data_IF_546240915162
#
_entry.id   IF_546240915162
#
_cell.length_a   1.000
_cell.length_b   1.000
_cell.length_c   1.000
_cell.angle_alpha   90.00
_cell.angle_beta   90.00
_cell.angle_gamma   90.00
#
_symmetry.space_group_name_H-M   'P 1'
#
loop_
_entity.id
_entity.type
_entity.pdbx_description
1 polymer ?
#
# COMPACT_ATOMS: atom_id res chain seq x y z
N UNK A 1 21.52 -3.22 3.02
CA UNK A 1 20.12 -2.67 3.43
C UNK A 1 20.47 -1.36 3.83
N UNK A 2 19.00 -0.51 3.71
CA UNK A 2 19.23 1.05 4.41
C UNK A 2 18.55 1.48 5.32
N UNK A 3 17.59 0.20 6.17
CA UNK A 3 17.02 0.46 7.13
C UNK A 3 15.60 1.83 6.90
N UNK A 4 15.03 2.10 5.76
CA UNK A 4 14.16 3.23 5.38
C UNK A 4 13.00 2.04 6.06
N UNK A 5 11.50 2.51 6.64
CA UNK A 5 10.71 2.41 6.68
C UNK A 5 10.18 2.40 5.27
N UNK A 6 9.11 1.03 5.47
CA UNK A 6 8.26 0.74 3.92
C UNK A 6 7.12 -0.14 4.01
N UNK A 7 6.31 0.24 3.50
CA UNK A 7 5.16 -0.32 3.27
C UNK A 7 4.62 -0.35 2.17
N UNK A 8 3.29 -1.53 2.09
CA UNK A 8 2.83 -1.73 0.66
C UNK A 8 1.39 -2.04 0.41
N UNK A 9 0.87 -1.41 -0.42
CA UNK A 9 -0.66 -0.85 -0.14
C UNK A 9 -1.32 -1.63 -2.02
N UNK A 10 -2.49 -2.53 -1.71
CA UNK A 10 -3.32 -2.38 -2.83
C UNK A 10 -3.20 -1.71 -3.59
N UNK A 11 -2.66 -1.50 -4.80
CA UNK A 11 -3.10 -0.24 -5.97
C UNK A 11 -3.83 -0.79 -6.89
N UNK A 12 -4.35 -2.24 -7.53
CA UNK A 12 -4.81 -2.41 -8.68
C UNK A 12 -5.15 -3.82 -8.71
N UNK A 13 -5.82 -4.13 -9.95
CA UNK A 13 -5.50 -5.44 -10.46
C UNK A 13 -4.60 -5.12 -11.55
N UNK A 14 -3.82 -6.39 -12.36
CA UNK A 14 -2.96 -5.80 -13.63
C UNK A 14 -3.59 -7.33 -14.20
N UNK A 15 -4.23 -7.98 -15.31
CA UNK A 15 -4.26 -9.35 -15.77
C UNK A 15 -5.23 -10.16 -14.85
N UNK A 16 -6.07 -9.09 -13.92
CA UNK A 16 -6.80 -9.80 -12.86
C UNK A 16 -5.92 -10.38 -11.68
N UNK A 17 -4.93 -10.19 -11.42
CA UNK A 17 -4.36 -10.36 -10.45
C UNK A 17 -3.93 -9.05 -9.58
N UNK A 18 -4.03 -8.91 -8.05
CA UNK A 18 -3.38 -7.93 -7.25
C UNK A 18 -2.02 -7.37 -7.88
N UNK A 19 -1.87 -6.10 -7.66
CA UNK A 19 -0.63 -5.29 -8.04
C UNK A 19 -0.45 -4.17 -6.56
N UNK A 20 0.65 -3.92 -6.06
CA UNK A 20 0.47 -3.45 -4.90
C UNK A 20 1.56 -2.23 -4.96
N UNK A 21 1.44 -0.83 -4.45
CA UNK A 21 2.46 0.39 -4.61
C UNK A 21 3.56 0.51 -3.18
N UNK A 22 4.55 0.10 -3.01
CA UNK A 22 5.21 0.40 -2.63
C UNK A 22 5.61 1.70 -2.19
N UNK A 23 5.33 2.34 -0.82
CA UNK A 23 5.84 3.45 -0.03
C UNK A 23 6.93 2.93 0.58
N UNK A 24 7.91 3.75 0.56
CA UNK A 24 9.40 4.04 1.00
C UNK A 24 9.38 5.85 1.89
N UNK A 25 9.60 5.56 3.50
CA UNK A 25 9.60 6.97 4.07
C UNK A 25 11.17 7.53 4.77
N UNK A 26 11.18 8.20 4.71
CA UNK A 26 12.67 8.87 5.91
C UNK A 26 12.63 7.41 7.20
N UNK A 27 13.95 7.36 7.36
CA UNK A 27 14.50 6.81 8.56
C UNK A 27 13.51 7.38 9.28
N UNK A 28 12.74 6.17 10.45
CA UNK A 28 11.86 7.11 11.69
C UNK A 28 10.62 7.45 11.28
N UNK A 29 10.02 7.42 10.56
CA UNK A 29 8.78 8.05 9.61
C UNK A 29 7.71 6.90 9.46
N UNK A 30 7.53 5.59 10.20
CA UNK A 30 6.77 4.93 9.92
C UNK A 30 5.12 5.16 9.97
N UNK A 31 5.29 6.72 11.03
CA UNK A 31 3.83 7.09 10.73
C UNK A 31 3.23 7.95 9.46
N UNK A 32 4.50 8.19 9.05
CA UNK A 32 3.89 9.18 7.43
C UNK A 32 3.74 8.03 6.38
N UNK A 33 4.72 7.06 6.02
CA UNK A 33 4.56 5.98 5.43
C UNK A 33 3.05 5.59 5.65
N UNK A 34 2.78 5.06 6.84
CA UNK A 34 0.93 4.64 7.03
C UNK A 34 0.46 5.94 7.08
N UNK A 35 0.45 6.79 7.22
CA UNK A 35 -1.03 7.79 6.69
C UNK A 35 -0.80 7.92 5.16
N UNK A 36 0.32 8.37 4.83
CA UNK A 36 0.47 8.11 3.13
C UNK A 36 -0.54 7.03 2.24
N UNK A 37 -0.28 5.53 3.22
CA UNK A 37 -1.29 4.41 3.09
C UNK A 37 -1.98 4.30 2.96
N UNK A 38 -2.96 5.08 3.97
CA UNK A 38 -4.19 5.51 4.68
C UNK A 38 -4.94 6.15 3.67
N UNK A 39 -4.20 7.27 3.57
CA UNK A 39 -4.82 8.57 2.74
C UNK A 39 -5.07 8.05 1.12
N UNK A 40 -4.00 6.98 0.51
CA UNK A 40 -4.28 6.32 -0.77
C UNK A 40 -5.40 5.36 -1.05
N UNK A 41 -5.36 4.63 -0.01
CA UNK A 41 -6.66 3.63 0.50
C UNK A 41 -8.43 4.65 0.44
N UNK A 42 -7.84 5.43 1.22
CA UNK A 42 -9.35 6.20 1.04
C UNK A 42 -9.41 7.34 -0.22
N UNK A 43 -8.89 7.16 -1.09
CA UNK A 43 -8.81 8.12 -2.32
C UNK A 43 -9.23 7.11 -3.48
N UNK A 44 -8.55 5.61 -2.89
CA UNK A 44 -8.89 4.67 -4.30
C UNK A 44 -10.22 3.91 -3.98
N UNK A 45 -10.37 3.92 -2.46
CA UNK A 45 -12.01 3.54 -2.10
C UNK A 45 -11.83 1.83 -1.86
N UNK A 46 -12.87 0.41 -1.32
CA UNK A 46 -12.41 -0.35 -1.16
C UNK A 46 -11.70 -1.47 -2.06
N UNK A 47 -11.00 -2.44 -1.89
CA UNK A 47 -10.32 -3.15 -2.42
C UNK A 47 -11.06 -4.38 -2.70
N UNK A 48 -11.12 -4.98 -4.04
CA UNK A 48 -12.04 -6.41 -4.05
C UNK A 48 -11.29 -7.94 -3.40
N UNK A 49 -12.36 -8.37 -2.72
CA UNK A 49 -11.57 -9.45 -1.47
C UNK A 49 -11.34 -10.68 -2.91
N UNK A 50 -10.68 -11.51 -2.77
CA UNK A 50 -10.57 -12.51 -3.93
C UNK A 50 -11.46 -13.48 -4.18
N UNK A 51 -12.15 -14.33 -5.50
CA UNK A 51 -13.23 -15.06 -5.31
C UNK A 51 -12.90 -16.20 -4.62
N UNK A 52 -13.81 -16.74 -4.31
CA UNK A 52 -14.16 -17.87 -3.48
C UNK A 52 -13.94 -17.76 -2.24
N UNK A 53 -13.31 -17.19 -1.61
CA UNK A 53 -13.38 -17.02 -0.43
C UNK A 53 -14.60 -16.80 0.80
#
# INVERSE_FOLDING_TARGET
>A
MTGHPATSVPAGLADGLPVAMMIVAPRFKDALALRVAQAYETARGTFPTPPGV
#
